data_IF_390174206660
#
_entry.id   IF_390174206660
#
_cell.length_a   1.000
_cell.length_b   1.000
_cell.length_c   1.000
_cell.angle_alpha   90.00
_cell.angle_beta   90.00
_cell.angle_gamma   90.00
#
_symmetry.space_group_name_H-M   'P 1'
#
loop_
_entity.id
_entity.type
_entity.pdbx_description
1 polymer ?
#
# COMPACT_ATOMS: atom_id res chain seq x y z
N UNK A 1 -22.54 -13.92 23.20
CA UNK A 1 -21.20 -13.92 22.82
C UNK A 1 -21.15 -13.39 21.70
N UNK A 2 -21.31 -12.44 21.09
CA UNK A 2 -21.50 -11.79 20.06
C UNK A 2 -20.98 -9.86 19.77
N UNK A 3 -19.77 -9.93 20.65
CA UNK A 3 -19.37 -8.26 20.78
C UNK A 3 -17.98 -8.48 19.56
N UNK A 4 -17.25 -9.76 20.13
CA UNK A 4 -16.16 -10.32 19.25
C UNK A 4 -16.02 -10.26 17.86
N UNK A 5 -17.03 -10.64 17.39
CA UNK A 5 -17.24 -10.79 15.80
C UNK A 5 -17.59 -9.57 14.50
N UNK A 6 -18.26 -8.61 15.72
CA UNK A 6 -18.47 -7.32 15.05
C UNK A 6 -16.94 -6.69 14.57
N UNK A 7 -16.12 -6.68 16.01
CA UNK A 7 -14.71 -5.84 16.04
C UNK A 7 -14.18 -6.16 14.99
N UNK A 8 -13.91 -7.62 14.29
CA UNK A 8 -13.50 -7.94 13.28
C UNK A 8 -13.68 -7.36 11.92
N UNK A 9 -15.00 -7.54 11.80
CA UNK A 9 -15.79 -7.23 10.40
C UNK A 9 -15.31 -5.52 10.46
N UNK A 10 -15.67 -4.52 10.75
CA UNK A 10 -14.96 -3.36 11.29
C UNK A 10 -13.95 -3.45 10.70
N UNK A 11 -12.65 -3.93 11.69
CA UNK A 11 -11.35 -3.96 11.50
C UNK A 11 -10.63 -4.14 9.78
N UNK A 12 -11.28 -4.83 9.57
CA UNK A 12 -11.04 -5.58 8.45
C UNK A 12 -11.88 -4.64 7.18
N UNK A 13 -13.08 -4.39 7.48
CA UNK A 13 -13.38 -3.02 6.03
C UNK A 13 -12.59 -1.59 6.41
N UNK A 14 -11.91 -1.37 7.53
CA UNK A 14 -11.36 -0.19 7.61
C UNK A 14 -9.45 -0.23 6.42
N UNK A 15 -9.07 -1.97 6.57
CA UNK A 15 -7.90 -2.21 6.30
C UNK A 15 -8.13 -1.95 4.59
N UNK A 16 -9.17 -2.94 4.11
CA UNK A 16 -9.52 -2.87 2.95
C UNK A 16 -9.71 -1.19 2.36
N UNK A 17 -10.29 -0.62 2.99
CA UNK A 17 -11.01 1.05 2.24
C UNK A 17 -9.58 1.73 2.26
N UNK A 18 -8.59 1.21 3.12
CA UNK A 18 -6.84 1.92 2.98
C UNK A 18 -6.65 1.95 2.30
N UNK A 19 -6.45 0.40 1.75
CA UNK A 19 -5.43 -0.19 1.01
C UNK A 19 -6.11 0.19 -0.37
N UNK A 20 -7.63 0.30 -0.63
CA UNK A 20 -7.71 1.00 -2.32
C UNK A 20 -7.76 2.32 -2.50
N UNK A 21 -7.60 3.65 -1.19
CA UNK A 21 -7.17 4.72 -1.85
C UNK A 21 -5.34 4.71 -1.82
N UNK A 22 -5.02 4.42 -0.81
CA UNK A 22 -3.43 4.30 -1.19
C UNK A 22 -2.60 3.88 -2.93
N UNK A 23 -3.86 2.81 -3.30
CA UNK A 23 -3.79 2.43 -4.48
C UNK A 23 -3.56 3.86 -5.96
N UNK A 24 -4.82 4.22 -5.47
CA UNK A 24 -4.48 6.04 -6.20
C UNK A 24 -3.42 6.83 -6.38
N UNK A 25 -3.54 6.81 -4.92
CA UNK A 25 -1.83 7.92 -4.92
C UNK A 25 -0.56 7.41 -5.68
N UNK A 26 -0.19 6.26 -6.04
CA UNK A 26 1.06 5.71 -6.63
C UNK A 26 1.04 5.64 -8.25
N UNK A 27 -0.74 5.67 -8.50
CA UNK A 27 -1.01 5.13 -9.51
C UNK A 27 -0.64 6.39 -11.21
N UNK A 28 -0.63 7.75 -10.50
CA UNK A 28 0.18 8.94 -11.02
C UNK A 28 1.56 9.14 -11.75
N UNK A 29 2.20 8.27 -10.61
CA UNK A 29 3.70 8.27 -10.68
C UNK A 29 3.84 7.40 -11.69
N UNK A 30 5.18 7.18 -12.50
CA UNK A 30 5.86 6.70 -13.79
C UNK A 30 6.72 5.32 -12.68
N UNK A 31 6.84 4.04 -13.54
CA UNK A 31 7.33 3.57 -12.98
C UNK A 31 8.79 3.78 -12.73
N UNK A 32 9.41 4.63 -13.07
CA UNK A 32 11.41 4.66 -12.75
C UNK A 32 11.05 5.98 -11.78
N UNK A 33 10.02 6.83 -11.39
CA UNK A 33 9.49 8.10 -10.19
C UNK A 33 9.60 6.85 -9.34
N UNK A 34 8.63 6.05 -9.13
CA UNK A 34 8.02 4.96 -7.95
C UNK A 34 9.66 4.06 -7.56
N UNK A 35 10.17 3.72 -8.27
CA UNK A 35 11.30 3.26 -8.27
C UNK A 35 12.90 4.07 -7.10
N UNK A 36 12.68 5.17 -7.58
CA UNK A 36 13.70 6.45 -6.87
C UNK A 36 12.86 7.21 -5.83
N UNK A 37 11.68 6.91 -5.52
CA UNK A 37 11.16 7.24 -4.32
C UNK A 37 10.91 6.30 -3.08
N UNK A 38 10.89 4.98 -3.85
CA UNK A 38 11.03 3.33 -3.17
C UNK A 38 12.74 3.32 -2.23
N UNK A 39 13.35 3.88 -3.53
CA UNK A 39 14.92 3.71 -2.98
C UNK A 39 15.18 4.88 -1.94
N UNK A 40 14.78 6.09 -1.87
CA UNK A 40 14.57 7.54 -1.09
C UNK A 40 14.15 6.77 0.27
N UNK A 41 13.22 6.43 0.61
CA UNK A 41 12.39 6.47 1.29
C UNK A 41 13.11 4.55 2.15
N UNK A 42 13.57 3.83 1.54
CA UNK A 42 14.33 3.05 2.32
C UNK A 42 15.19 3.27 3.00
N UNK A 43 16.22 4.20 2.60
CA UNK A 43 17.10 4.64 2.94
C UNK A 43 16.92 5.76 4.16
N UNK A 44 16.35 6.13 4.13
CA UNK A 44 15.03 6.73 5.43
C UNK A 44 14.73 5.93 6.63
N UNK A 45 14.43 5.13 6.37
CA UNK A 45 13.50 4.03 6.97
C UNK A 45 12.13 3.99 7.24
N UNK A 46 11.59 5.16 6.07
CA UNK A 46 10.24 5.49 6.25
C UNK A 46 9.24 4.71 5.08
N UNK A 47 9.89 3.82 4.20
CA UNK A 47 9.30 3.60 3.46
C UNK A 47 7.99 2.81 3.82
N UNK A 48 6.49 3.50 3.31
CA UNK A 48 5.16 2.64 3.31
C UNK A 48 5.35 1.56 2.23
N UNK A 49 4.51 0.04 3.41
CA UNK A 49 4.81 -0.90 2.84
C UNK A 49 4.12 -1.04 1.21
N UNK A 50 3.02 -0.34 1.40
CA UNK A 50 1.73 -0.05 0.22
C UNK A 50 2.80 0.27 -1.35
N UNK A 51 3.48 1.06 -0.72
CA UNK A 51 4.79 1.70 -2.15
C UNK A 51 5.24 0.62 -2.64
N UNK A 52 6.01 -0.09 -2.15
CA UNK A 52 6.70 -1.20 -1.77
C UNK A 52 5.77 -2.82 -2.85
N UNK A 53 4.60 -2.41 -2.08
CA UNK A 53 3.62 -3.27 -3.11
C UNK A 53 3.49 -2.95 -4.61
N UNK A 54 3.24 -1.75 -4.82
CA UNK A 54 2.83 -1.01 -5.49
C UNK A 54 4.07 -1.21 -6.66
N UNK A 55 5.56 -1.50 -6.27
CA UNK A 55 6.19 -1.50 -7.38
C UNK A 55 6.67 -2.87 -7.62
N UNK A 56 6.22 -3.96 -6.46
CA UNK A 56 6.64 -5.04 -7.17
C UNK A 56 5.42 -5.50 -8.19
N UNK A 57 3.89 -5.24 -7.88
CA UNK A 57 2.96 -5.33 -8.85
C UNK A 57 3.54 -4.62 -10.14
N UNK A 58 4.31 -3.65 -10.19
CA UNK A 58 4.47 -3.25 -11.79
C UNK A 58 5.47 -4.51 -11.85
N UNK A 59 6.64 -4.22 -11.58
CA UNK A 59 7.25 -5.58 -12.13
C UNK A 59 7.04 -7.55 -12.69
N UNK A 60 6.06 -7.24 -12.10
CA UNK A 60 5.09 -8.88 -12.02
C UNK A 60 4.73 -8.60 -14.31
N UNK A 61 4.75 -7.62 -14.65
CA UNK A 61 3.91 -6.87 -15.62
C UNK A 61 4.79 -6.39 -16.83
N UNK A 62 6.02 -6.21 -16.41
CA UNK A 62 7.52 -6.13 -17.30
C UNK A 62 8.04 -7.31 -17.72
#
# INVERSE_FOLDING_TARGET
MTKIRRVIVLTSMTFTMTFASTQNTYASMSTIELQKQVETLSKQGTLPFEMGLELIKRWQHL
#
